data_IF_105323628610
#
_entry.id   IF_105323628610
#
_cell.length_a   1.000
_cell.length_b   1.000
_cell.length_c   1.000
_cell.angle_alpha   90.00
_cell.angle_beta   90.00
_cell.angle_gamma   90.00
#
_symmetry.space_group_name_H-M   'P 1'
#
loop_
_entity.id
_entity.type
_entity.pdbx_description
1 polymer ?
#
# COMPACT_ATOMS: atom_id res chain seq x y z
N UNK A 1 2.10 -13.69 16.35
CA UNK A 1 3.37 -13.41 15.22
C UNK A 1 4.48 -13.95 16.09
N UNK A 2 5.12 -15.27 15.55
CA UNK A 2 6.16 -15.28 15.62
C UNK A 2 7.31 -14.81 16.44
N UNK A 3 7.76 -14.99 18.19
CA UNK A 3 8.95 -14.30 18.32
C UNK A 3 10.04 -13.58 18.24
N UNK A 4 10.40 -13.66 16.25
CA UNK A 4 11.21 -13.22 15.63
C UNK A 4 11.54 -11.78 14.59
N UNK A 5 9.84 -11.73 14.21
CA UNK A 5 9.46 -10.52 13.81
C UNK A 5 9.31 -8.92 14.03
N UNK A 6 10.72 -8.66 14.33
CA UNK A 6 10.78 -7.16 14.05
C UNK A 6 9.69 -5.97 14.00
N UNK A 7 8.71 -5.83 14.03
CA UNK A 7 8.06 -4.47 13.39
C UNK A 7 7.74 -3.24 13.88
N UNK A 8 8.24 -2.32 12.85
CA UNK A 8 7.83 -0.89 13.06
C UNK A 8 6.57 -0.61 12.44
N UNK A 9 6.10 0.32 13.19
CA UNK A 9 4.88 1.16 12.22
C UNK A 9 4.63 2.38 12.39
N UNK A 10 4.57 2.55 11.01
CA UNK A 10 3.98 4.08 10.65
C UNK A 10 2.23 4.36 10.20
N UNK A 11 1.67 5.19 11.17
CA UNK A 11 0.80 5.17 11.01
C UNK A 11 0.08 6.56 11.31
N UNK A 12 -0.51 6.57 10.19
CA UNK A 12 -1.68 8.31 10.03
C UNK A 12 -2.78 7.63 11.15
N UNK A 13 -2.84 8.62 11.79
CA UNK A 13 -4.35 8.85 13.34
C UNK A 13 -5.48 9.81 12.09
N UNK A 14 -6.89 9.77 12.81
CA UNK A 14 -7.81 10.99 12.45
C UNK A 14 -7.20 12.20 13.60
N UNK A 15 -7.36 11.92 14.96
CA UNK A 15 -7.03 12.78 16.00
C UNK A 15 -6.29 12.44 17.05
N UNK A 16 -6.11 13.62 17.98
CA UNK A 16 -5.35 13.63 19.45
C UNK A 16 -5.87 11.95 20.24
N UNK A 17 -7.22 11.58 20.14
CA UNK A 17 -7.23 11.27 21.41
C UNK A 17 -7.43 9.52 20.51
N UNK A 18 -7.50 9.33 19.10
CA UNK A 18 -7.18 8.42 18.41
C UNK A 18 -5.93 7.77 18.59
N UNK A 19 -5.00 9.22 18.63
CA UNK A 19 -3.01 8.94 18.83
C UNK A 19 -2.96 8.40 20.15
N UNK A 20 -3.88 8.96 21.05
CA UNK A 20 -3.66 8.10 22.60
C UNK A 20 -3.72 7.10 22.53
N UNK A 21 -4.99 6.53 22.02
CA UNK A 21 -5.52 4.69 22.45
C UNK A 21 -4.53 3.77 21.59
N UNK A 22 -4.19 4.46 20.50
CA UNK A 22 -3.16 3.78 19.57
C UNK A 22 -1.45 3.58 20.56
N UNK A 23 -1.22 4.43 20.82
CA UNK A 23 -0.07 4.70 21.15
C UNK A 23 0.05 3.90 22.34
N UNK A 24 -1.03 3.83 22.82
CA UNK A 24 -0.56 3.18 24.76
C UNK A 24 -1.07 1.78 24.61
N UNK A 25 -1.47 1.53 23.32
CA UNK A 25 -1.58 -0.08 22.81
C UNK A 25 -0.66 -0.82 21.81
N UNK A 26 0.16 0.29 21.12
CA UNK A 26 1.51 -0.09 20.64
C UNK A 26 2.60 0.02 22.17
N UNK A 27 2.74 0.51 23.12
CA UNK A 27 3.49 0.66 24.32
C UNK A 27 3.28 -0.47 24.65
N UNK A 28 1.79 -0.98 25.16
CA UNK A 28 1.73 -2.44 25.89
C UNK A 28 2.51 -3.80 25.28
N UNK A 29 2.13 -3.41 23.72
CA UNK A 29 2.85 -4.20 23.04
C UNK A 29 4.15 -4.38 22.54
N UNK A 30 4.87 -3.36 23.18
CA UNK A 30 5.98 -3.14 22.69
C UNK A 30 6.65 -2.97 21.34
N UNK A 31 5.60 -2.60 20.75
CA UNK A 31 5.28 -2.19 19.09
C UNK A 31 6.18 -0.67 18.87
N UNK A 32 7.21 -0.47 18.65
CA UNK A 32 7.86 0.95 17.65
C UNK A 32 7.33 1.17 17.01
N UNK A 33 6.92 2.51 16.80
CA UNK A 33 5.71 3.35 16.06
C UNK A 33 5.96 4.58 15.83
N UNK A 34 5.41 5.44 14.50
CA UNK A 34 5.40 6.66 14.18
C UNK A 34 4.26 7.22 14.03
N UNK A 35 3.12 7.60 14.86
CA UNK A 35 1.68 8.14 14.71
C UNK A 35 1.98 9.95 14.86
N UNK A 36 1.24 9.73 13.75
CA UNK A 36 0.73 10.90 13.01
C UNK A 36 -0.67 11.45 12.20
N UNK A 37 -0.89 12.99 12.52
CA UNK A 37 -2.13 13.36 12.02
C UNK A 37 -2.32 13.61 10.36
N UNK A 38 -0.89 13.95 10.11
CA UNK A 38 -0.62 14.81 8.93
C UNK A 38 1.23 14.91 8.37
N UNK A 39 1.29 13.97 7.65
CA UNK A 39 2.86 14.12 7.41
C UNK A 39 2.85 14.38 5.61
N UNK A 40 3.44 16.20 5.63
CA UNK A 40 3.78 16.78 4.45
C UNK A 40 5.05 16.12 3.30
N UNK A 41 5.75 15.23 3.92
CA UNK A 41 7.17 14.53 3.39
C UNK A 41 6.99 12.84 3.74
N UNK A 42 5.56 12.50 3.62
CA UNK A 42 5.72 11.13 4.35
C UNK A 42 6.45 10.31 2.89
N UNK A 43 6.24 10.91 1.69
CA UNK A 43 7.15 10.28 0.57
C UNK A 43 8.47 10.45 0.58
N UNK A 44 9.31 10.75 1.70
CA UNK A 44 10.59 10.34 1.82
C UNK A 44 10.96 8.87 2.84
N UNK A 45 9.68 9.08 3.00
CA UNK A 45 10.00 7.63 4.16
C UNK A 45 9.71 6.01 3.87
N UNK A 46 9.38 6.60 2.36
CA UNK A 46 8.50 5.30 1.69
C UNK A 46 9.80 4.43 1.41
N UNK A 47 11.20 4.91 1.09
CA UNK A 47 12.13 4.30 0.61
C UNK A 47 12.59 2.76 1.61
N UNK A 48 11.76 3.83 3.40
CA UNK A 48 12.04 2.83 4.45
C UNK A 48 11.08 1.90 4.65
N UNK A 49 10.03 1.78 3.95
CA UNK A 49 8.41 0.68 4.18
C UNK A 49 8.92 -0.50 3.48
N UNK A 50 8.32 -1.56 3.85
CA UNK A 50 8.35 -2.96 3.46
C UNK A 50 7.45 -3.19 3.20
N UNK A 51 5.88 -2.73 3.42
CA UNK A 51 5.09 -3.12 3.16
C UNK A 51 3.77 -1.65 3.88
N UNK A 52 2.76 -1.46 3.01
CA UNK A 52 2.16 -0.57 2.94
C UNK A 52 0.34 -0.97 3.00
N UNK A 53 -0.70 -0.63 4.04
CA UNK A 53 -1.80 -1.02 4.05
C UNK A 53 -2.46 0.41 4.23
N UNK A 54 -3.17 0.17 2.96
CA UNK A 54 -4.19 1.57 2.31
C UNK A 54 -5.86 1.66 2.09
N UNK A 55 -5.65 2.99 1.91
CA UNK A 55 -7.16 2.87 1.13
C UNK A 55 -6.70 3.00 -0.40
N UNK A 56 -7.14 2.73 -1.42
CA UNK A 56 -6.77 2.97 -2.92
C UNK A 56 -7.44 3.93 -3.57
N UNK A 57 -7.13 5.21 -2.64
CA UNK A 57 -7.10 6.53 -3.58
C UNK A 57 -6.23 6.64 -4.42
N UNK A 58 -6.32 6.95 -5.86
CA UNK A 58 -5.33 7.28 -6.59
C UNK A 58 -4.36 7.50 -6.39
N UNK A 59 -3.82 8.68 -6.16
CA UNK A 59 -2.29 9.63 -5.28
C UNK A 59 -1.94 8.28 -4.14
N UNK A 60 -2.19 8.21 -3.49
CA UNK A 60 -1.56 7.15 -2.23
C UNK A 60 -1.07 6.19 -2.73
N UNK A 61 -1.89 4.81 -3.59
CA UNK A 61 -1.18 4.07 -4.44
C UNK A 61 -0.42 3.97 -5.62
N UNK A 62 -0.59 5.77 -6.28
CA UNK A 62 0.39 5.79 -7.03
C UNK A 62 1.63 6.34 -6.60
N UNK A 63 1.84 7.28 -5.13
CA UNK A 63 3.02 7.20 -5.05
C UNK A 63 3.44 5.76 -4.16
N UNK A 64 3.10 4.76 -3.51
CA UNK A 64 3.51 3.63 -2.97
C UNK A 64 3.96 2.99 -4.88
N UNK A 65 2.98 2.87 -5.49
CA UNK A 65 3.89 2.52 -6.45
C UNK A 65 5.21 3.12 -7.12
N UNK A 66 5.43 4.35 -7.37
CA UNK A 66 6.52 5.32 -7.77
C UNK A 66 7.72 4.91 -7.06
N UNK A 67 7.75 4.46 -5.45
CA UNK A 67 8.69 4.55 -4.50
C UNK A 67 8.61 2.25 -4.29
N UNK A 68 7.75 2.02 -5.39
CA UNK A 68 8.36 0.29 -5.61
C UNK A 68 7.91 -0.45 -3.85
N UNK A 69 7.02 0.37 -3.53
CA UNK A 69 6.30 -0.14 -2.03
C UNK A 69 5.26 -1.18 -2.05
N UNK A 70 5.37 -2.63 -1.75
CA UNK A 70 3.81 -3.26 -1.91
C UNK A 70 3.14 -3.07 -1.14
N UNK A 71 1.74 -3.24 -1.71
CA UNK A 71 0.85 -2.45 -0.50
C UNK A 71 -0.52 -3.29 -0.69
N UNK A 72 -1.37 -3.47 0.33
CA UNK A 72 -2.53 -4.29 0.77
C UNK A 72 -3.63 -3.30 0.61
N UNK A 73 -4.05 -2.76 -0.38
CA UNK A 73 -5.24 -2.52 -0.93
C UNK A 73 -6.48 -2.47 -0.31
N UNK A 74 -7.59 -1.23 0.58
CA UNK A 74 -8.86 -1.57 1.20
C UNK A 74 -9.46 -0.40 0.71
N UNK A 75 -10.33 -0.56 -0.44
CA UNK A 75 -11.14 -0.08 -1.45
C UNK A 75 -12.17 0.40 -0.31
N UNK A 76 -12.31 1.82 -0.60
CA UNK A 76 -13.21 2.37 -0.01
C UNK A 76 -14.92 2.08 -0.25
N UNK A 77 -15.63 1.05 0.40
CA UNK A 77 -16.87 0.60 0.01
C UNK A 77 -18.09 1.63 -0.06
N UNK A 78 -17.76 2.69 -0.45
CA UNK A 78 -18.56 3.64 -0.54
C UNK A 78 -18.50 4.96 -1.60
N UNK A 79 -17.05 4.84 -2.01
CA UNK A 79 -16.47 5.19 -2.80
C UNK A 79 -17.54 5.65 -4.16
N UNK A 80 -17.45 6.89 -4.95
CA UNK A 80 -18.24 7.35 -5.72
C UNK A 80 -18.01 6.68 -6.77
N UNK A 81 -18.96 5.44 -8.00
CA UNK A 81 -18.87 4.76 -9.01
C UNK A 81 -17.44 3.89 -8.70
N UNK A 82 -17.21 3.43 -7.48
CA UNK A 82 -16.45 2.09 -6.84
C UNK A 82 -14.61 2.45 -7.54
N UNK A 83 -14.56 3.70 -7.76
CA UNK A 83 -13.41 4.37 -8.33
C UNK A 83 -12.19 3.49 -7.42
N UNK A 84 -12.08 3.81 -6.14
CA UNK A 84 -10.98 2.94 -5.56
C UNK A 84 -10.91 1.09 -6.00
N UNK A 85 -11.93 0.88 -5.78
CA UNK A 85 -11.85 -0.22 -6.06
C UNK A 85 -11.42 -0.94 -8.24
N UNK A 86 -11.69 -0.09 -8.28
CA UNK A 86 -11.03 0.16 -9.84
C UNK A 86 -9.46 0.50 -9.76
N UNK A 87 -9.23 1.31 -9.11
CA UNK A 87 -7.79 2.08 -8.65
C UNK A 87 -6.83 0.56 -8.32
N UNK A 88 -7.66 -0.07 -7.31
CA UNK A 88 -6.63 -1.14 -6.87
C UNK A 88 -6.78 -2.47 -7.96
N UNK A 89 -7.85 -2.78 -8.53
CA UNK A 89 -7.62 -3.57 -9.38
C UNK A 89 -6.59 -3.12 -10.46
N UNK A 90 -6.45 -2.30 -11.11
CA UNK A 90 -5.21 -2.00 -11.95
C UNK A 90 -4.35 -2.59 -11.69
N UNK A 91 -3.71 -2.63 -10.08
CA UNK A 91 -2.53 -3.02 -9.56
C UNK A 91 -2.61 -4.63 -9.46
N UNK A 92 -4.00 -4.76 -9.19
CA UNK A 92 -3.59 -6.73 -8.29
C UNK A 92 -3.99 -7.31 -10.13
N UNK A 93 -4.47 -7.02 -11.01
CA UNK A 93 -4.74 -7.67 -12.30
C UNK A 93 -3.13 -7.47 -13.06
N UNK A 94 -2.12 -6.76 -13.03
CA UNK A 94 -1.01 -6.79 -13.13
C UNK A 94 0.23 -7.86 -11.62
N UNK A 95 -0.55 -8.38 -10.73
CA UNK A 95 -0.10 -9.07 -9.94
C UNK A 95 1.06 -8.07 -9.15
N UNK A 96 0.46 -7.44 -8.45
CA UNK A 96 1.37 -6.18 -8.52
C UNK A 96 1.02 -5.35 -6.67
N UNK A 97 -0.33 -6.08 -6.53
CA UNK A 97 -0.85 -5.98 -5.06
C UNK A 97 -1.98 -6.58 -5.11
N UNK A 98 -2.26 -6.87 -3.13
CA UNK A 98 -3.57 -6.93 -2.94
C UNK A 98 -4.14 -6.52 -2.48
N UNK A 99 -5.35 -7.10 -2.62
CA UNK A 99 -7.12 -6.49 -2.20
C UNK A 99 -7.34 -7.21 -1.14
N UNK A 100 -7.77 -6.58 -0.03
CA UNK A 100 -8.68 -6.87 0.69
C UNK A 100 -10.36 -6.04 1.27
N UNK A 101 -11.32 -6.78 0.42
CA UNK A 101 -12.27 -6.10 0.99
C UNK A 101 -12.61 -5.78 2.22
N UNK A 102 -13.14 -4.58 2.18
CA UNK A 102 -14.17 -4.40 3.69
C UNK A 102 -14.98 -5.47 4.34
N UNK A 103 -15.77 -5.68 3.73
CA UNK A 103 -16.76 -6.70 3.65
C UNK A 103 -16.09 -8.09 4.19
N UNK A 104 -15.16 -8.22 3.54
CA UNK A 104 -14.74 -9.59 4.18
C UNK A 104 -13.97 -9.43 5.21
N UNK A 105 -13.25 -8.45 5.60
CA UNK A 105 -12.61 -7.82 6.97
C UNK A 105 -12.66 -8.58 8.19
N UNK A 106 -12.34 -9.84 8.73
CA UNK A 106 -11.93 -10.59 9.74
C UNK A 106 -10.41 -9.90 10.26
N UNK A 107 -10.49 -9.86 11.37
CA UNK A 107 -9.29 -9.39 12.07
C UNK A 107 -8.54 -11.09 12.12
N UNK A 108 -8.99 -12.16 11.89
CA UNK A 108 -7.99 -13.57 11.95
C UNK A 108 -7.83 -13.87 10.80
N UNK A 109 -8.14 -13.69 9.69
CA UNK A 109 -8.39 -13.46 8.26
C UNK A 109 -6.68 -12.36 7.88
N UNK A 110 -7.27 -11.51 8.08
CA UNK A 110 -6.12 -10.09 8.32
C UNK A 110 -4.52 -11.00 8.91
N UNK A 111 -4.68 -11.23 10.09
CA UNK A 111 -3.47 -11.80 11.10
C UNK A 111 -2.98 -13.03 9.93
N UNK A 112 -3.68 -14.07 9.74
CA UNK A 112 -3.46 -15.10 9.12
C UNK A 112 -2.57 -14.65 7.57
N UNK A 113 -3.44 -13.88 6.78
CA UNK A 113 -2.45 -12.90 5.26
C UNK A 113 -1.39 -12.71 5.66
N UNK A 114 -1.44 -11.87 6.83
CA UNK A 114 0.13 -11.22 7.09
C UNK A 114 0.99 -12.12 7.39
N UNK A 115 0.84 -13.00 8.67
CA UNK A 115 1.54 -14.10 9.04
C UNK A 115 1.88 -15.03 7.40
N UNK A 116 0.86 -15.24 6.70
CA UNK A 116 1.62 -15.99 5.46
C UNK A 116 2.63 -15.06 4.40
N UNK A 117 2.24 -13.56 4.48
CA UNK A 117 2.76 -13.01 3.82
C UNK A 117 4.39 -13.06 4.02
N UNK A 118 5.05 -13.09 5.35
CA UNK A 118 6.22 -12.97 5.96
C UNK A 118 6.46 -14.28 5.62
N UNK A 119 5.84 -15.61 5.91
CA UNK A 119 6.14 -16.75 5.55
C UNK A 119 6.71 -17.65 4.35
N UNK A 120 5.56 -16.82 3.24
CA UNK A 120 5.91 -17.15 1.94
C UNK A 120 6.53 -15.80 1.02
N UNK A 121 7.75 -15.87 1.37
CA UNK A 121 8.41 -14.52 0.58
C UNK A 121 8.02 -14.15 -0.79
N UNK A 122 8.15 -15.24 -1.50
CA UNK A 122 8.19 -15.27 -2.87
C UNK A 122 6.87 -14.34 -3.50
N UNK A 123 5.86 -14.56 -3.00
CA UNK A 123 4.64 -13.96 -3.15
C UNK A 123 5.01 -12.02 -3.28
N UNK A 124 5.77 -11.66 -1.92
CA UNK A 124 5.84 -10.85 -1.39
C UNK A 124 6.76 -9.95 -2.77
N UNK A 125 7.75 -10.95 -2.97
CA UNK A 125 9.00 -10.11 -4.14
C UNK A 125 8.38 -10.34 -5.40
N UNK A 126 7.93 -11.60 -5.83
CA UNK A 126 6.78 -11.07 -7.26
C UNK A 126 5.99 -10.16 -6.91
N UNK A 127 4.87 -9.16 -6.11
CA UNK A 127 4.60 -8.58 -6.18
C UNK A 127 5.24 -7.39 -6.63
N UNK A 128 6.34 -7.11 -5.77
CA UNK A 128 7.46 -5.66 -5.57
C UNK A 128 8.46 -6.15 -7.11
N UNK A 129 8.31 -6.90 -7.54
CA UNK A 129 8.51 -7.32 -8.65
C UNK A 129 7.96 -6.91 -10.31
N UNK A 130 7.08 -6.85 -9.68
CA UNK A 130 5.82 -6.31 -11.19
C UNK A 130 5.73 -4.76 -10.56
N UNK A 131 5.40 -3.93 -9.45
CA UNK A 131 5.43 -3.13 -9.50
C UNK A 131 6.30 -2.25 -9.91
N UNK A 132 7.42 -2.49 -9.76
CA UNK A 132 8.99 -2.38 -10.47
C UNK A 132 8.45 -2.10 -11.87
N UNK A 133 8.16 -2.90 -12.92
CA UNK A 133 7.66 -3.20 -13.88
C UNK A 133 6.93 -1.70 -14.20
N UNK A 134 5.91 -1.29 -14.02
CA UNK A 134 4.80 -0.76 -13.84
C UNK A 134 5.23 0.99 -14.04
N UNK A 135 5.76 0.99 -12.78
CA UNK A 135 6.44 2.37 -12.31
C UNK A 135 7.73 2.47 -13.49
N UNK A 136 8.08 1.50 -14.32
CA UNK A 136 9.31 1.98 -15.15
C UNK A 136 8.51 1.97 -16.62
N UNK A 137 7.55 1.18 -16.82
CA UNK A 137 6.54 1.71 -18.21
C UNK A 137 5.90 3.40 -18.02
N UNK A 138 5.40 3.45 -16.65
CA UNK A 138 4.54 4.93 -16.68
C UNK A 138 5.96 5.94 -16.37
N UNK A 139 7.05 6.41 -16.97
CA UNK A 139 7.62 7.35 -16.92
C UNK A 139 7.68 8.24 -17.93
N UNK A 140 8.07 9.40 -18.02
CA UNK A 140 7.64 10.92 -19.12
C UNK A 140 8.09 10.31 -20.66
N UNK A 141 9.27 9.52 -20.12
CA UNK A 141 9.99 9.39 -21.76
C UNK A 141 9.19 8.18 -22.55
N UNK A 142 8.70 6.96 -21.57
CA UNK A 142 7.85 6.56 -22.55
C UNK A 142 5.83 6.49 -22.58
N UNK A 143 5.63 7.94 -21.90
CA UNK A 143 4.49 8.46 -21.85
C UNK A 143 4.76 9.83 -23.55
N UNK A 144 5.56 9.91 -23.15
CA UNK A 144 5.75 10.88 -24.10
C UNK A 144 5.90 10.27 -25.88
N UNK A 145 6.44 9.30 -25.65
CA UNK A 145 6.70 8.29 -26.81
C UNK A 145 5.32 7.67 -27.43
N UNK A 146 4.83 7.38 -26.49
CA UNK A 146 3.58 6.98 -26.71
C UNK A 146 2.23 7.74 -27.21
N UNK A 147 2.55 9.23 -26.44
CA UNK A 147 2.05 10.36 -27.40
C UNK A 147 2.25 10.48 -28.63
N UNK A 148 3.98 10.61 -29.33
CA UNK A 148 3.94 10.81 -30.26
C UNK A 148 3.84 9.76 -31.33
N UNK A 149 3.61 8.37 -31.05
CA UNK A 149 3.27 7.36 -31.77
C UNK A 149 1.69 7.34 -32.19
N UNK A 150 1.06 7.43 -31.26
CA UNK A 150 -0.91 7.58 -31.17
C UNK A 150 -1.04 9.24 -32.59
N UNK A 151 -0.35 9.80 -32.21
CA UNK A 151 -0.29 11.52 -32.81
C UNK A 151 0.45 10.59 -34.92
N UNK A 152 0.90 10.38 -34.86
CA UNK A 152 1.54 9.80 -36.14
C UNK A 152 1.07 8.95 -37.23
N UNK A 153 -0.10 8.12 -36.00
CA UNK A 153 -0.52 6.86 -36.33
C UNK A 153 -2.35 7.31 -37.30
N UNK A 154 -2.07 8.69 -36.41
CA UNK A 154 -3.36 9.59 -37.73
C UNK A 154 -2.63 10.69 -38.57
#
# INVERSE_FOLDING_TARGET
LSENINIELYQQVLDDNQKKIIEKKYDDLKIKNKLFKFEENLFKEYSNFDLAITRSGASAISELSYFNVPFIAIPFPHAKDNHQLYNAKYYADQNSCWILNQKDYNLNKLNDFIINLFNKKSDYFEKKNNLSKITNQNTWNNINKKLIDLINEN
#
